data_IF_216827668526
#
_entry.id   IF_216827668526
#
_cell.length_a   1.000
_cell.length_b   1.000
_cell.length_c   1.000
_cell.angle_alpha   90.00
_cell.angle_beta   90.00
_cell.angle_gamma   90.00
#
_symmetry.space_group_name_H-M   'P 1'
#
loop_
_entity.id
_entity.type
_entity.pdbx_description
1 polymer ?
#
# COMPACT_ATOMS: atom_id res chain seq x y z
N UNK A 1 -26.35 23.81 -4.47
CA UNK A 1 -26.42 24.60 -4.03
C UNK A 1 -25.02 26.03 -3.90
N UNK A 2 -25.54 26.90 -3.80
CA UNK A 2 -24.72 28.17 -4.00
C UNK A 2 -23.76 28.53 -2.39
N UNK A 3 -22.56 27.83 -2.46
CA UNK A 3 -21.92 28.68 -1.54
C UNK A 3 -21.92 30.00 -1.00
N UNK A 4 -21.97 30.57 0.42
CA UNK A 4 -21.55 31.61 0.70
C UNK A 4 -20.50 31.59 1.98
N UNK A 5 -19.52 32.41 2.29
CA UNK A 5 -18.38 32.26 3.17
C UNK A 5 -18.48 33.11 4.28
N UNK A 6 -19.10 32.87 5.19
CA UNK A 6 -18.93 33.90 6.44
C UNK A 6 -17.74 34.81 6.77
N UNK A 7 -17.76 35.91 7.61
CA UNK A 7 -16.91 36.30 7.83
C UNK A 7 -15.72 36.03 8.86
N UNK A 8 -15.52 35.30 9.54
CA UNK A 8 -14.45 33.94 10.09
C UNK A 8 -13.84 33.16 8.85
N UNK A 9 -14.60 32.66 8.46
CA UNK A 9 -14.02 31.73 7.01
C UNK A 9 -13.08 32.78 6.37
N UNK A 10 -13.81 33.32 5.83
CA UNK A 10 -12.40 35.15 5.26
C UNK A 10 -11.36 35.38 6.29
N UNK A 11 -11.60 35.29 7.05
CA UNK A 11 -10.32 35.67 8.13
C UNK A 11 -9.92 34.87 8.68
N UNK A 12 -9.50 33.65 8.37
CA UNK A 12 -8.78 32.37 8.45
C UNK A 12 -7.90 32.49 6.93
N UNK A 13 -8.50 32.48 5.70
CA UNK A 13 -8.35 32.81 4.78
C UNK A 13 -7.34 33.55 4.42
N UNK A 14 -7.74 34.93 4.72
CA UNK A 14 -6.62 36.13 4.69
C UNK A 14 -5.36 35.73 5.76
N UNK A 15 -5.83 35.31 6.79
CA UNK A 15 -4.25 34.85 8.05
C UNK A 15 -3.22 33.87 7.87
N UNK A 16 -3.87 33.20 6.48
CA UNK A 16 -3.42 32.04 5.63
C UNK A 16 -2.75 32.89 4.67
N UNK A 17 -2.43 33.44 4.22
CA UNK A 17 -2.02 34.42 3.22
C UNK A 17 -2.59 34.03 1.65
N UNK A 18 -3.73 33.48 1.67
CA UNK A 18 -4.60 33.31 0.57
C UNK A 18 -4.86 34.69 0.05
N UNK A 19 -4.60 34.66 -1.45
CA UNK A 19 -4.74 35.60 -2.24
C UNK A 19 -4.37 36.97 -2.28
N UNK A 20 -2.93 36.85 -1.35
CA UNK A 20 -2.23 38.36 -0.89
C UNK A 20 -1.30 38.69 -1.97
N UNK A 21 -1.27 38.14 -3.04
CA UNK A 21 -0.58 39.43 -3.83
C UNK A 21 -1.08 39.86 -4.67
N UNK A 22 -2.63 40.00 -5.04
CA UNK A 22 -3.65 40.80 -5.75
C UNK A 22 -3.46 40.59 -7.22
N UNK A 23 -2.39 40.09 -8.14
CA UNK A 23 -2.08 40.41 -9.44
C UNK A 23 -3.45 39.16 -9.82
N UNK A 24 -3.40 39.55 -11.17
CA UNK A 24 -4.42 39.11 -12.12
C UNK A 24 -4.01 37.45 -12.38
N UNK A 25 -2.48 37.51 -12.01
CA UNK A 25 -2.05 35.91 -12.37
C UNK A 25 -1.82 34.95 -11.39
N UNK A 26 -1.90 35.67 -10.01
CA UNK A 26 -2.13 35.22 -8.57
C UNK A 26 -4.08 34.72 -8.75
N UNK A 27 -4.44 35.87 -8.70
CA UNK A 27 -6.05 35.72 -8.80
C UNK A 27 -6.64 34.41 -9.64
N UNK A 28 -5.95 33.94 -11.00
CA UNK A 28 -6.52 32.97 -11.11
C UNK A 28 -6.07 31.68 -10.44
N UNK A 29 -5.13 31.55 -9.55
CA UNK A 29 -4.65 30.25 -8.69
C UNK A 29 -5.40 30.02 -7.59
N UNK A 30 -6.03 31.96 -7.11
CA UNK A 30 -6.57 31.91 -5.77
C UNK A 30 -8.14 31.22 -6.70
N UNK A 31 -8.48 31.45 -7.77
CA UNK A 31 -9.92 30.90 -7.95
C UNK A 31 -10.00 29.75 -8.03
N UNK A 32 -8.72 29.01 -8.63
CA UNK A 32 -8.76 27.75 -8.68
C UNK A 32 -8.79 27.10 -7.65
N UNK A 33 -7.87 27.33 -6.27
CA UNK A 33 -7.67 27.19 -5.29
C UNK A 33 -9.27 26.72 -4.30
N UNK A 34 -9.94 28.17 -4.17
CA UNK A 34 -11.41 28.17 -3.63
C UNK A 34 -12.14 26.94 -4.44
N UNK A 35 -11.93 26.94 -5.74
CA UNK A 35 -12.93 25.59 -6.41
C UNK A 35 -12.68 24.34 -5.46
N UNK A 36 -11.28 24.33 -5.92
CA UNK A 36 -10.17 23.04 -5.18
C UNK A 36 -11.00 22.50 -4.16
N UNK A 37 -10.76 23.62 -2.92
CA UNK A 37 -11.11 23.38 -1.87
C UNK A 37 -12.51 23.09 -1.44
N UNK A 38 -13.40 23.97 -1.98
CA UNK A 38 -14.84 24.82 -1.45
C UNK A 38 -16.18 24.24 -2.26
N UNK A 39 -15.64 23.45 -3.34
CA UNK A 39 -17.09 23.00 -3.93
C UNK A 39 -16.94 21.89 -4.42
N UNK A 40 -18.31 20.79 -4.46
CA UNK A 40 -18.27 19.41 -4.78
C UNK A 40 -19.23 19.13 -6.04
N UNK A 41 -19.60 18.05 -6.66
CA UNK A 41 -20.53 17.84 -7.31
C UNK A 41 -22.24 18.43 -7.25
N UNK A 42 -22.10 19.16 -5.73
CA UNK A 42 -23.52 19.90 -5.68
C UNK A 42 -23.22 20.83 -5.10
N UNK A 43 -22.52 21.36 -4.77
CA UNK A 43 -22.18 22.89 -3.75
C UNK A 43 -21.50 23.47 -4.90
N UNK A 44 -22.00 24.46 -5.17
CA UNK A 44 -20.81 25.43 -6.07
C UNK A 44 -20.99 26.83 -5.55
N UNK A 45 -19.97 27.99 -6.10
CA UNK A 45 -19.61 29.14 -5.25
C UNK A 45 -19.69 29.95 -6.53
N UNK A 46 -20.65 31.18 -6.25
CA UNK A 46 -21.35 32.14 -7.24
C UNK A 46 -19.78 33.19 -7.98
N UNK A 47 -19.50 33.69 -8.62
CA UNK A 47 -18.73 34.70 -9.58
C UNK A 47 -18.76 35.95 -8.65
N UNK A 48 -19.76 36.28 -8.23
CA UNK A 48 -19.90 37.00 -7.13
C UNK A 48 -19.29 36.67 -6.08
N UNK A 49 -19.66 35.79 -5.50
CA UNK A 49 -18.77 35.46 -3.69
C UNK A 49 -17.29 35.16 -4.20
N UNK A 50 -17.11 34.69 -5.33
CA UNK A 50 -15.56 34.47 -5.49
C UNK A 50 -14.75 35.84 -5.78
N UNK A 51 -15.47 36.74 -6.02
CA UNK A 51 -14.85 38.06 -5.96
C UNK A 51 -14.75 38.64 -4.89
N UNK A 52 -16.11 38.94 -3.84
CA UNK A 52 -15.95 39.24 -3.10
C UNK A 52 -14.71 38.69 -1.93
N UNK A 53 -14.69 37.39 -2.11
CA UNK A 53 -13.66 36.63 -1.24
C UNK A 53 -12.19 37.07 -1.59
N UNK A 54 -11.57 37.03 -2.51
CA UNK A 54 -10.51 37.24 -3.30
C UNK A 54 -10.49 38.56 -2.59
N UNK A 55 -11.33 39.42 -3.24
CA UNK A 55 -11.32 41.12 -3.32
C UNK A 55 -10.67 41.61 -1.35
N UNK A 56 -11.56 40.94 -0.34
CA UNK A 56 -11.58 41.49 1.05
C UNK A 56 -9.97 40.63 1.25
N UNK A 57 -9.29 39.30 0.87
CA UNK A 57 -8.20 38.58 1.19
C UNK A 57 -7.11 39.19 0.46
N UNK A 58 -7.26 40.01 -0.63
CA UNK A 58 -6.02 40.65 -1.37
C UNK A 58 -6.12 41.96 -1.18
N UNK A 59 -7.15 42.55 -0.31
CA UNK A 59 -7.02 44.07 -0.10
C UNK A 59 -7.35 45.37 -1.27
N UNK A 60 -7.83 43.93 -2.62
CA UNK A 60 -7.98 44.90 -3.68
C UNK A 60 -9.23 44.47 -4.40
N UNK A 61 -10.15 45.31 -4.28
CA UNK A 61 -11.59 45.33 -5.43
C UNK A 61 -11.47 44.40 -6.96
N UNK A 62 -12.17 43.44 -6.55
CA UNK A 62 -11.99 42.21 -7.73
C UNK A 62 -13.29 42.18 -8.24
N UNK A 63 -13.49 42.58 -9.91
CA UNK A 63 -14.69 42.30 -10.32
C UNK A 63 -15.26 40.84 -10.52
N UNK A 64 -16.51 40.75 -10.77
CA UNK A 64 -17.50 39.99 -10.92
C UNK A 64 -16.40 39.27 -12.50
N UNK A 65 -16.90 40.24 -13.33
CA UNK A 65 -16.55 40.16 -14.92
C UNK A 65 -14.77 39.51 -14.40
N UNK A 66 -13.62 39.69 -14.00
CA UNK A 66 -12.56 39.79 -14.07
C UNK A 66 -12.36 37.75 -13.73
N UNK A 67 -13.69 37.53 -12.71
CA UNK A 67 -14.06 35.92 -12.10
C UNK A 67 -14.07 35.34 -13.41
N UNK A 68 -15.29 35.82 -13.89
CA UNK A 68 -15.73 35.10 -15.13
C UNK A 68 -14.61 34.75 -16.10
N UNK A 69 -13.33 35.39 -16.41
CA UNK A 69 -12.76 35.45 -17.40
C UNK A 69 -11.79 34.41 -17.02
N UNK A 70 -11.64 34.21 -15.29
CA UNK A 70 -10.60 33.35 -15.35
C UNK A 70 -11.05 31.93 -14.75
N UNK A 71 -12.42 32.32 -14.53
CA UNK A 71 -13.16 31.07 -14.67
C UNK A 71 -12.95 30.14 -15.84
N UNK A 72 -13.36 30.68 -17.42
CA UNK A 72 -13.32 30.36 -18.73
C UNK A 72 -11.86 30.13 -18.54
N UNK A 73 -11.14 30.12 -18.26
CA UNK A 73 -9.32 30.28 -18.69
C UNK A 73 -9.15 28.65 -17.50
N UNK A 74 -9.44 28.71 -16.54
CA UNK A 74 -9.44 27.55 -16.38
C UNK A 74 -10.56 26.35 -17.10
N UNK A 75 -11.61 27.00 -17.60
CA UNK A 75 -12.28 25.50 -18.10
C UNK A 75 -11.45 24.76 -19.34
N UNK A 76 -11.30 26.10 -19.84
CA UNK A 76 -10.32 25.73 -20.98
C UNK A 76 -8.96 25.27 -21.15
N UNK A 77 -8.29 25.34 -20.12
CA UNK A 77 -7.07 24.86 -19.91
C UNK A 77 -6.64 23.96 -18.65
N UNK A 78 -8.11 23.46 -18.65
CA UNK A 78 -7.92 21.94 -17.50
C UNK A 78 -6.64 21.63 -17.10
N UNK A 79 -6.18 22.34 -15.80
CA UNK A 79 -5.21 22.60 -15.11
C UNK A 79 -5.11 20.85 -14.21
N UNK A 80 -4.38 20.26 -14.60
CA UNK A 80 -3.95 18.82 -13.71
C UNK A 80 -5.41 17.85 -13.72
N UNK A 81 -6.38 18.14 -15.12
CA UNK A 81 -7.54 17.63 -15.08
C UNK A 81 -8.60 18.06 -14.79
N UNK A 82 -8.48 19.49 -13.80
CA UNK A 82 -9.44 19.40 -12.73
C UNK A 82 -10.45 20.48 -14.21
N UNK A 83 -11.88 20.24 -14.10
CA UNK A 83 -12.97 20.52 -15.01
C UNK A 83 -14.15 21.29 -14.11
N UNK A 84 -14.15 22.55 -14.19
CA UNK A 84 -15.17 23.53 -14.26
C UNK A 84 -16.41 23.34 -15.19
N UNK A 85 -17.32 23.04 -14.18
CA UNK A 85 -18.73 22.99 -14.67
C UNK A 85 -19.55 24.36 -14.68
N UNK A 86 -19.24 25.06 -15.45
CA UNK A 86 -19.90 26.32 -15.84
C UNK A 86 -21.98 26.17 -15.61
N UNK A 87 -22.53 26.67 -14.43
CA UNK A 87 -23.71 26.80 -14.18
C UNK A 87 -24.97 26.86 -15.52
N UNK A 88 -25.51 26.46 -15.80
CA UNK A 88 -26.51 26.99 -17.17
C UNK A 88 -27.35 28.05 -16.84
N UNK A 89 -28.38 28.44 -17.73
CA UNK A 89 -29.37 29.77 -17.28
C UNK A 89 -29.84 29.14 -16.67
N UNK A 90 -30.25 29.92 -14.96
CA UNK A 90 -31.54 29.41 -14.29
C UNK A 90 -31.32 28.35 -13.69
N UNK A 91 -29.97 27.58 -13.12
CA UNK A 91 -29.39 27.35 -12.06
C UNK A 91 -28.81 28.00 -11.33
N UNK A 92 -29.23 27.71 -9.85
CA UNK A 92 -28.36 28.05 -8.26
C UNK A 92 -27.93 27.59 -8.07
N UNK A 93 -26.25 26.98 -8.39
CA UNK A 93 -25.66 26.13 -8.38
C UNK A 93 -23.98 26.47 -7.97
N UNK A 94 -23.61 27.79 -9.07
CA UNK A 94 -22.53 28.32 -8.75
C UNK A 94 -21.51 27.36 -9.83
N UNK A 95 -20.33 27.98 -9.75
CA UNK A 95 -18.97 27.06 -10.56
C UNK A 95 -18.78 26.50 -9.25
N UNK A 96 -18.11 24.84 -9.85
CA UNK A 96 -17.92 24.10 -9.16
C UNK A 96 -16.83 23.11 -9.97
N UNK A 97 -15.88 22.05 -9.22
CA UNK A 97 -15.20 21.23 -10.21
C UNK A 97 -15.59 19.81 -10.00
N UNK A 98 -15.58 19.51 -11.09
CA UNK A 98 -16.32 18.02 -12.05
C UNK A 98 -15.24 17.02 -11.52
N UNK A 99 -14.19 17.03 -11.67
CA UNK A 99 -13.10 16.32 -11.74
C UNK A 99 -12.05 16.90 -10.82
N UNK A 100 -12.06 16.35 -9.55
CA UNK A 100 -10.72 16.76 -8.27
C UNK A 100 -9.71 15.38 -8.83
N UNK A 101 -8.46 15.85 -8.25
CA UNK A 101 -7.26 15.46 -8.36
C UNK A 101 -7.48 13.99 -7.58
N UNK A 102 -8.37 14.23 -5.99
CA UNK A 102 -8.63 13.25 -5.32
C UNK A 102 -10.31 13.24 -5.09
N UNK A 103 -11.26 12.05 -5.05
CA UNK A 103 -12.34 12.37 -4.45
C UNK A 103 -12.07 12.33 -2.82
N UNK A 104 -13.38 12.61 -1.99
CA UNK A 104 -13.09 12.62 -0.73
C UNK A 104 -13.03 11.50 -0.03
N UNK A 105 -13.27 10.04 -1.18
CA UNK A 105 -13.62 9.08 -0.44
C UNK A 105 -11.99 8.25 -0.74
N UNK A 106 -11.46 8.87 -1.67
CA UNK A 106 -10.37 8.29 -2.23
C UNK A 106 -9.30 9.19 -1.19
N UNK A 107 -9.21 10.27 -1.08
CA UNK A 107 -8.58 11.16 0.42
C UNK A 107 -8.60 10.41 1.92
N UNK A 108 -9.49 10.54 2.01
CA UNK A 108 -10.61 9.46 3.34
C UNK A 108 -9.26 8.18 3.11
N UNK A 109 -9.78 7.01 2.06
CA UNK A 109 -8.98 5.75 1.82
C UNK A 109 -7.58 6.05 2.31
N UNK A 110 -6.66 7.17 1.86
CA UNK A 110 -5.48 7.30 1.61
C UNK A 110 -5.04 7.62 3.04
N UNK A 111 -5.98 8.56 4.07
CA UNK A 111 -5.21 8.53 5.19
C UNK A 111 -5.55 7.76 6.04
N UNK A 112 -6.77 7.24 6.13
CA UNK A 112 -7.37 5.96 6.88
C UNK A 112 -5.87 4.83 6.72
N UNK A 113 -5.27 4.35 5.31
CA UNK A 113 -3.98 3.59 4.59
C UNK A 113 -2.80 4.50 5.52
N UNK A 114 -2.66 5.43 5.99
CA UNK A 114 -1.42 5.85 6.02
C UNK A 114 -2.10 6.22 7.60
N UNK A 115 -2.96 6.13 8.24
CA UNK A 115 -3.44 5.93 9.61
C UNK A 115 -2.89 4.41 10.25
N UNK A 116 -2.97 3.32 9.79
CA UNK A 116 -2.10 1.99 10.12
C UNK A 116 -0.93 1.75 10.13
N UNK A 117 -0.77 2.45 8.79
CA UNK A 117 1.05 2.19 8.99
C UNK A 117 1.79 2.57 10.47
N UNK A 118 2.15 0.85 10.66
CA UNK A 118 3.50 1.23 11.31
C UNK A 118 4.83 1.56 11.45
N UNK A 119 5.32 1.78 10.03
CA UNK A 119 6.15 2.62 9.15
C UNK A 119 6.45 3.59 9.31
N UNK A 120 5.47 4.69 9.41
CA UNK A 120 5.39 6.27 9.32
C UNK A 120 5.49 6.66 10.83
N UNK A 121 5.74 7.82 10.65
CA UNK A 121 6.15 8.93 12.06
C UNK A 121 4.59 9.57 11.84
N UNK A 122 3.88 9.53 13.02
CA UNK A 122 2.55 10.17 13.70
C UNK A 122 2.85 11.41 13.19
N UNK A 123 3.42 12.88 13.10
CA UNK A 123 3.63 13.61 12.84
C UNK A 123 3.23 13.95 10.90
N UNK A 124 4.14 12.87 10.69
CA UNK A 124 4.17 12.45 8.81
C UNK A 124 3.00 12.11 8.80
N UNK A 125 2.27 11.25 9.42
CA UNK A 125 1.07 10.37 8.92
C UNK A 125 -0.17 11.78 8.88
N UNK A 126 0.00 12.38 9.70
CA UNK A 126 -0.84 13.95 9.83
C UNK A 126 -0.80 14.52 8.83
N UNK A 127 0.85 14.75 8.06
CA UNK A 127 1.07 15.83 7.27
C UNK A 127 1.00 15.28 5.61
N UNK A 128 1.22 14.20 5.47
CA UNK A 128 0.55 13.47 4.36
C UNK A 128 -1.07 13.15 4.29
N UNK A 129 -1.66 12.61 5.30
CA UNK A 129 -2.97 13.15 5.26
C UNK A 129 -3.65 14.41 4.90
N UNK A 130 -2.83 15.16 5.30
CA UNK A 130 -3.43 16.65 5.20
C UNK A 130 -3.22 16.96 3.45
N UNK A 131 -2.10 16.53 3.34
CA UNK A 131 -1.74 17.06 1.94
C UNK A 131 -2.51 16.31 1.04
N UNK A 132 -3.13 14.58 1.12
CA UNK A 132 -3.97 14.08 0.25
C UNK A 132 -5.31 14.83 0.51
N UNK A 133 -5.92 15.29 1.53
CA UNK A 133 -7.44 16.24 1.67
C UNK A 133 -7.22 17.46 1.38
N UNK A 134 -5.78 17.79 1.06
CA UNK A 134 -6.12 19.06 0.34
C UNK A 134 -6.62 18.81 -1.31
N UNK A 135 -6.36 18.11 -1.70
CA UNK A 135 -6.98 17.66 -3.09
C UNK A 135 -8.58 17.22 -3.24
N UNK A 136 -8.64 17.28 -2.14
CA UNK A 136 -10.69 16.91 -2.17
C UNK A 136 -11.30 18.17 -1.72
N UNK A 137 -12.21 17.94 -1.27
CA UNK A 137 -13.27 19.11 -0.85
C UNK A 137 -13.22 19.01 0.37
N UNK A 138 -12.70 20.11 1.48
CA UNK A 138 -13.26 20.36 2.58
C UNK A 138 -14.79 20.13 3.57
N UNK A 139 -15.70 20.31 2.34
CA UNK A 139 -17.16 19.80 2.71
C UNK A 139 -17.42 18.88 2.77
N UNK A 140 -16.68 17.79 1.86
CA UNK A 140 -17.34 16.21 2.10
C UNK A 140 -16.23 15.54 3.40
N UNK A 141 -15.16 15.87 3.52
CA UNK A 141 -14.64 16.08 4.52
C UNK A 141 -14.70 15.96 5.76
N UNK A 142 -15.53 17.00 6.21
CA UNK A 142 -16.32 17.79 7.26
C UNK A 142 -17.42 16.65 7.83
N UNK A 143 -18.34 16.41 6.55
CA UNK A 143 -19.82 15.44 6.51
C UNK A 143 -18.89 13.97 6.71
N UNK A 144 -18.15 13.24 6.63
CA UNK A 144 -17.54 12.41 6.99
C UNK A 144 -17.32 11.68 8.29
N UNK A 145 -17.59 10.61 8.50
CA UNK A 145 -17.37 9.59 9.93
C UNK A 145 -15.96 9.47 10.05
N UNK A 146 -15.77 9.68 11.11
CA UNK A 146 -14.44 10.12 11.65
C UNK A 146 -13.67 8.36 11.72
N UNK A 147 -12.51 8.10 11.26
CA UNK A 147 -12.41 6.67 11.20
C UNK A 147 -12.12 5.99 12.45
N UNK A 148 -12.12 5.33 13.56
CA UNK A 148 -11.75 5.01 14.54
C UNK A 148 -10.67 3.94 14.50
N UNK A 149 -9.32 3.99 14.34
CA UNK A 149 -7.64 3.18 14.67
C UNK A 149 -7.87 2.82 15.78
N UNK A 150 -7.90 1.34 16.15
CA UNK A 150 -7.44 0.95 17.52
C UNK A 150 -6.18 0.30 17.40
N UNK A 151 -5.56 0.13 16.28
CA UNK A 151 -4.33 -0.42 16.17
C UNK A 151 -3.33 0.75 16.09
N UNK A 152 -3.58 1.68 15.59
CA UNK A 152 -2.70 3.30 15.55
C UNK A 152 -0.89 2.77 16.64
N UNK A 153 -0.34 2.15 16.10
CA UNK A 153 1.05 2.30 16.19
C UNK A 153 1.72 3.25 16.08
N UNK A 154 2.68 4.15 17.27
CA UNK A 154 3.49 4.60 16.74
C UNK A 154 4.60 4.55 15.54
N UNK A 155 4.52 4.89 14.59
CA UNK A 155 5.72 5.15 13.63
C UNK A 155 7.01 4.96 14.22
N UNK A 156 8.05 4.45 13.08
CA UNK A 156 9.73 5.37 13.26
C UNK A 156 9.70 6.17 12.64
N UNK A 157 11.07 6.55 12.38
CA UNK A 157 11.38 8.16 11.87
C UNK A 157 11.31 7.89 10.50
N UNK A 158 10.40 8.23 9.74
CA UNK A 158 10.07 8.00 8.13
C UNK A 158 10.76 8.57 7.20
N UNK A 159 11.91 9.99 7.80
CA UNK A 159 13.06 10.84 6.86
C UNK A 159 13.85 9.39 6.78
N UNK A 160 13.86 8.66 7.88
CA UNK A 160 15.21 7.57 7.28
C UNK A 160 14.60 6.62 6.54
N UNK A 161 13.18 5.90 6.57
CA UNK A 161 12.57 4.89 5.40
C UNK A 161 12.98 6.01 4.21
N UNK A 162 12.85 6.79 3.70
CA UNK A 162 12.88 7.46 3.04
C UNK A 162 13.69 7.96 2.15
N UNK A 163 15.07 7.54 3.00
CA UNK A 163 16.87 8.10 2.87
C UNK A 163 17.03 6.56 2.50
N UNK A 164 16.36 5.58 3.61
CA UNK A 164 16.46 4.06 2.51
C UNK A 164 16.08 3.50 1.07
N UNK A 165 14.64 4.13 0.82
CA UNK A 165 13.98 3.93 -0.08
C UNK A 165 14.35 4.21 -1.36
N UNK A 166 15.26 6.01 -1.36
CA UNK A 166 15.68 6.69 -2.39
C UNK A 166 17.27 5.56 -2.36
N UNK A 167 17.89 5.74 -1.75
CA UNK A 167 19.16 4.74 -1.51
C UNK A 167 18.94 3.56 -2.49
N UNK A 168 17.85 2.52 -2.07
CA UNK A 168 17.29 1.69 -2.80
C UNK A 168 17.15 1.54 -3.85
N UNK A 169 15.89 2.33 -4.63
CA UNK A 169 15.66 2.30 -5.81
C UNK A 169 17.12 3.22 -6.60
N UNK A 170 17.73 3.93 -6.19
CA UNK A 170 19.01 4.06 -6.83
C UNK A 170 19.62 3.46 -7.69
N UNK A 171 20.17 2.34 -6.31
CA UNK A 171 21.24 1.21 -6.54
C UNK A 171 20.63 0.18 -7.01
N UNK A 172 19.08 0.18 -7.41
CA UNK A 172 18.32 -0.75 -8.18
C UNK A 172 18.68 -0.43 -9.72
N UNK A 173 18.43 0.69 -9.85
CA UNK A 173 18.15 1.64 -11.45
C UNK A 173 19.73 1.57 -12.06
N UNK A 174 20.76 1.31 -11.05
CA UNK A 174 21.85 1.66 -11.43
C UNK A 174 22.94 0.72 -11.44
N UNK A 175 22.34 -0.40 -10.98
CA UNK A 175 22.86 -2.08 -11.11
C UNK A 175 24.26 -1.78 -10.11
N UNK A 176 23.79 -0.94 -8.84
CA UNK A 176 24.94 -0.85 -8.07
C UNK A 176 24.81 -1.80 -6.61
N UNK A 177 25.96 -2.10 -5.85
CA UNK A 177 25.72 -2.36 -4.75
C UNK A 177 25.27 -1.38 -3.71
N UNK A 178 24.84 -1.80 -2.42
CA UNK A 178 24.16 -0.81 -1.14
C UNK A 178 24.81 -1.43 0.20
N UNK A 179 25.43 0.05 0.64
CA UNK A 179 26.06 -0.93 1.75
C UNK A 179 25.06 0.03 3.04
N UNK A 180 25.35 -0.56 4.25
CA UNK A 180 24.26 -0.18 5.33
C UNK A 180 24.11 -0.72 6.49
N UNK A 181 23.80 -0.12 7.44
CA UNK A 181 23.88 -1.11 8.90
C UNK A 181 22.45 -1.58 9.10
N UNK A 182 22.31 -2.48 9.95
CA UNK A 182 20.96 -2.91 10.73
C UNK A 182 20.46 -2.72 12.01
N UNK A 183 19.88 -1.93 12.52
CA UNK A 183 19.29 -1.74 13.70
C UNK A 183 18.72 -2.34 14.39
N UNK A 184 18.98 -3.22 15.55
CA UNK A 184 18.39 -4.55 15.66
C UNK A 184 17.95 -3.40 17.54
N UNK A 185 16.66 -3.91 17.51
CA UNK A 185 16.18 -3.63 19.02
C UNK A 185 16.57 -4.74 20.39
N UNK A 186 16.87 -4.31 21.48
CA UNK A 186 17.31 -5.31 22.11
C UNK A 186 16.44 -4.94 23.66
N UNK A 187 16.09 -6.31 24.00
CA UNK A 187 15.25 -6.36 25.10
C UNK A 187 15.02 -5.38 26.24
N UNK A 188 15.94 -4.89 26.60
CA UNK A 188 16.24 -3.60 27.31
C UNK A 188 15.63 -2.16 26.62
N UNK A 189 15.45 -1.98 25.67
CA UNK A 189 14.74 -0.82 25.26
C UNK A 189 15.66 -0.11 24.67
N UNK A 190 16.86 -0.84 24.72
CA UNK A 190 17.84 -0.04 23.45
C UNK A 190 18.20 -0.38 21.99
N UNK A 191 18.69 0.17 21.00
CA UNK A 191 19.36 -0.02 19.63
C UNK A 191 20.45 -0.31 19.84
N UNK A 192 20.69 -1.10 18.97
CA UNK A 192 22.58 -1.63 18.21
C UNK A 192 22.48 -1.45 16.82
N UNK A 193 23.57 -0.91 16.21
CA UNK A 193 23.77 -0.89 14.97
C UNK A 193 24.53 -1.95 14.30
N UNK A 194 24.78 -3.05 13.38
CA UNK A 194 25.38 -4.06 13.26
C UNK A 194 25.72 -3.85 11.26
N UNK A 195 26.80 -4.46 11.42
CA UNK A 195 27.57 -4.09 10.03
C UNK A 195 28.73 -3.19 10.23
N UNK A 196 29.13 -2.83 9.14
CA UNK A 196 28.31 -2.70 7.32
C UNK A 196 28.34 -3.81 6.75
N UNK A 197 27.06 -4.00 6.37
CA UNK A 197 26.29 -4.73 5.20
C UNK A 197 26.77 -4.22 3.72
N UNK A 198 27.21 -5.06 2.64
CA UNK A 198 27.29 -4.26 1.08
C UNK A 198 26.72 -5.73 0.64
N UNK A 199 25.58 -5.09 -0.10
CA UNK A 199 25.09 -6.19 -0.43
C UNK A 199 24.29 -5.59 -2.14
N UNK A 200 24.06 -6.82 -2.63
CA UNK A 200 23.64 -6.55 -4.61
C UNK A 200 21.77 -6.61 -4.16
N UNK A 201 21.01 -5.21 -4.28
CA UNK A 201 19.77 -4.65 -4.64
C UNK A 201 18.87 -5.72 -5.53
N UNK A 202 18.15 -6.45 -5.22
CA UNK A 202 17.08 -7.05 -6.59
C UNK A 202 16.08 -6.53 -6.76
N UNK A 203 15.42 -5.92 -5.34
CA UNK A 203 13.71 -5.24 -5.36
C UNK A 203 12.79 -4.49 -3.84
N UNK A 204 12.28 -3.42 -4.16
CA UNK A 204 11.84 -3.23 -3.10
C UNK A 204 10.44 -4.01 -3.22
N UNK A 205 9.89 -4.45 -1.91
CA UNK A 205 8.56 -5.15 -2.00
C UNK A 205 7.73 -4.50 -0.89
N UNK A 206 6.48 -3.81 -0.83
CA UNK A 206 5.53 -3.40 -0.30
C UNK A 206 4.82 -4.86 0.00
N UNK A 207 4.67 -5.12 1.16
CA UNK A 207 3.68 -6.68 1.44
C UNK A 207 3.46 -5.98 3.21
N UNK A 208 1.77 -6.76 3.30
CA UNK A 208 2.15 -6.30 4.65
C UNK A 208 1.82 -5.45 5.43
N UNK A 209 2.11 -4.06 4.76
CA UNK A 209 1.76 -2.72 5.66
C UNK A 209 3.21 -2.41 5.65
N UNK A 210 4.45 -3.02 5.58
CA UNK A 210 6.03 -3.11 5.31
C UNK A 210 6.58 -2.69 4.11
N UNK A 211 7.80 -2.10 4.02
CA UNK A 211 9.00 -1.79 2.80
C UNK A 211 9.71 -3.09 3.00
N UNK A 212 10.17 -3.91 2.09
CA UNK A 212 11.42 -5.18 2.30
C UNK A 212 11.82 -4.99 1.14
N UNK A 213 14.01 -4.86 1.52
CA UNK A 213 14.77 -5.05 0.12
C UNK A 213 15.14 -6.52 -0.40
N UNK A 214 14.94 -6.47 -1.31
CA UNK A 214 14.94 -7.89 -1.52
C UNK A 214 16.72 -7.94 -2.02
N UNK A 215 17.63 -8.66 -1.32
CA UNK A 215 18.84 -8.63 -1.73
C UNK A 215 19.59 -10.09 -2.47
N UNK A 216 20.85 -9.97 -2.82
CA UNK A 216 21.59 -11.41 -2.98
C UNK A 216 22.48 -11.07 -1.94
N UNK A 217 22.53 -11.69 -1.18
CA UNK A 217 23.64 -11.97 -0.02
C UNK A 217 24.88 -13.10 -0.86
N UNK A 218 26.21 -12.67 -1.05
CA UNK A 218 27.39 -13.36 -1.09
C UNK A 218 28.20 -13.83 0.23
N UNK A 219 28.26 -15.26 0.31
CA UNK A 219 28.93 -15.61 1.47
C UNK A 219 30.71 -15.68 1.28
N UNK A 220 31.29 -15.86 2.63
CA UNK A 220 32.67 -16.13 2.04
C UNK A 220 32.86 -17.23 1.58
N UNK A 221 32.03 -18.41 1.08
CA UNK A 221 32.69 -19.27 -0.06
C UNK A 221 32.31 -18.76 -1.20
N UNK A 222 31.42 -17.37 -1.65
CA UNK A 222 30.76 -17.25 -3.07
C UNK A 222 29.62 -17.76 -3.14
N UNK A 223 29.16 -18.49 -2.37
CA UNK A 223 27.97 -18.56 -2.77
C UNK A 223 26.64 -17.47 -2.11
N UNK A 224 25.45 -17.14 -3.54
CA UNK A 224 24.97 -16.43 -3.55
C UNK A 224 23.23 -17.10 -3.03
N UNK A 225 22.81 -16.07 -2.33
CA UNK A 225 21.54 -16.36 -1.79
C UNK A 225 20.63 -15.34 -1.82
N UNK A 226 19.25 -15.13 -1.66
CA UNK A 226 18.23 -14.15 -1.66
C UNK A 226 17.91 -13.92 -0.40
N UNK A 227 17.53 -13.06 0.07
CA UNK A 227 17.46 -12.58 1.81
C UNK A 227 16.70 -11.52 1.91
N UNK A 228 15.43 -11.10 2.50
CA UNK A 228 14.93 -10.02 2.56
C UNK A 228 14.95 -9.28 3.67
N UNK A 229 15.27 -7.68 3.85
CA UNK A 229 15.63 -7.09 5.01
C UNK A 229 14.54 -5.84 4.81
N UNK A 230 13.98 -5.77 6.31
CA UNK A 230 12.69 -4.56 6.32
C UNK A 230 13.47 -3.12 6.28
N UNK A 231 12.34 -2.56 5.36
CA UNK A 231 13.30 -1.05 5.10
C UNK A 231 13.76 -0.57 6.49
N UNK A 232 12.67 -0.73 7.36
CA UNK A 232 12.65 0.05 8.53
C UNK A 232 13.79 -0.13 9.59
N UNK A 233 14.15 -1.41 9.67
CA UNK A 233 15.30 -2.27 10.32
C UNK A 233 17.13 -1.34 9.26
N UNK A 234 16.47 -0.61 8.21
CA UNK A 234 18.18 -0.34 7.11
C UNK A 234 18.31 0.85 7.79
N UNK A 235 19.81 1.51 8.22
CA UNK A 235 20.08 2.50 8.75
C UNK A 235 21.49 2.49 7.88
N UNK A 236 21.63 4.51 8.00
CA UNK A 236 23.40 4.44 7.23
C UNK A 236 23.43 3.72 5.74
N UNK A 237 22.18 4.12 4.60
CA UNK A 237 22.55 3.96 3.64
C UNK A 237 23.10 4.64 2.41
N UNK A 238 23.99 3.55 1.48
CA UNK A 238 24.58 4.04 0.84
C UNK A 238 25.04 3.48 -0.60
N UNK A 239 24.89 3.74 -1.82
CA UNK A 239 25.11 3.48 -2.93
C UNK A 239 26.40 3.64 -3.35
N UNK A 240 27.49 2.42 -3.49
CA UNK A 240 29.05 1.93 -3.43
C UNK A 240 29.49 2.63 -4.41
N UNK A 241 29.04 2.77 -5.62
CA UNK A 241 29.12 2.90 -7.17
C UNK A 241 30.28 1.75 -7.11
N UNK A 242 30.00 0.42 -6.97
CA UNK A 242 30.58 -0.52 -7.70
C UNK A 242 29.38 -1.29 -7.63
N UNK A 243 29.71 -2.47 -9.36
CA UNK A 243 28.69 -3.16 -10.08
C UNK A 243 28.51 -3.98 -8.69
N UNK A 244 27.39 -4.97 -9.66
CA UNK A 244 26.84 -5.53 -8.48
C UNK A 244 27.85 -7.12 -8.66
N UNK A 245 27.77 -7.64 -7.48
CA UNK A 245 28.84 -9.17 -7.34
C UNK A 245 28.13 -10.62 -8.18
N UNK A 246 26.89 -10.63 -8.39
CA UNK A 246 26.37 -11.65 -9.01
C UNK A 246 25.23 -10.29 -9.87
N UNK A 247 25.54 -10.58 -10.92
CA UNK A 247 23.97 -9.57 -11.73
C UNK A 247 23.18 -11.05 -12.12
N UNK A 248 24.11 -12.24 -12.90
CA UNK A 248 22.67 -13.26 -13.54
C UNK A 248 21.73 -13.62 -12.34
N UNK A 249 22.45 -13.51 -10.88
CA UNK A 249 21.32 -13.87 -10.01
C UNK A 249 20.77 -13.07 -9.42
N UNK A 250 21.17 -11.80 -9.95
CA UNK A 250 20.04 -10.22 -9.32
C UNK A 250 19.20 -10.42 -10.27
N UNK A 251 19.49 -10.65 -11.80
CA UNK A 251 18.52 -10.50 -13.01
C UNK A 251 17.74 -11.93 -12.66
N UNK A 252 17.72 -12.63 -12.86
CA UNK A 252 16.98 -13.97 -12.57
C UNK A 252 16.22 -13.60 -11.05
N UNK A 253 16.17 -13.42 -10.20
CA UNK A 253 15.56 -13.09 -9.26
C UNK A 253 14.34 -11.74 -9.74
N UNK A 254 15.06 -11.17 -10.31
CA UNK A 254 14.21 -9.78 -11.21
C UNK A 254 12.92 -10.53 -11.45
N UNK A 255 13.49 -11.47 -12.38
CA UNK A 255 12.60 -11.62 -13.28
C UNK A 255 11.25 -12.27 -12.87
N UNK A 256 11.19 -12.70 -11.36
CA UNK A 256 10.48 -13.67 -10.51
C UNK A 256 10.08 -13.17 -9.43
N UNK A 257 10.10 -12.26 -8.75
CA UNK A 257 10.12 -11.55 -7.86
C UNK A 257 8.31 -11.65 -7.06
N UNK A 258 7.77 -11.25 -8.28
CA UNK A 258 6.07 -10.89 -8.20
C UNK A 258 5.52 -12.85 -7.64
N UNK A 259 6.53 -13.44 -8.22
CA UNK A 259 5.55 -14.74 -7.96
C UNK A 259 6.51 -15.23 -6.69
N UNK A 260 7.61 -15.11 -6.68
CA UNK A 260 8.37 -15.67 -5.38
C UNK A 260 7.72 -14.81 -4.51
N UNK A 261 7.39 -13.53 -4.50
CA UNK A 261 6.44 -12.86 -3.01
C UNK A 261 5.11 -13.67 -2.93
N UNK A 262 4.95 -13.70 -3.79
CA UNK A 262 3.19 -14.45 -3.69
C UNK A 262 3.51 -15.67 -2.98
N UNK A 263 4.20 -16.39 -2.99
CA UNK A 263 4.33 -18.27 -2.53
C UNK A 263 4.62 -17.88 -0.77
N UNK A 264 5.50 -16.79 -0.34
CA UNK A 264 5.61 -16.31 1.01
C UNK A 264 5.09 -16.20 1.38
N UNK A 265 4.77 -16.76 2.86
CA UNK A 265 3.93 -15.74 3.88
C UNK A 265 4.69 -15.08 4.73
N UNK A 266 4.51 -13.63 4.82
CA UNK A 266 5.06 -12.77 5.79
C UNK A 266 6.21 -12.81 5.16
N UNK A 267 6.65 -12.44 4.13
CA UNK A 267 7.93 -12.56 3.20
C UNK A 267 9.15 -13.37 4.17
N UNK A 268 8.87 -14.46 4.53
CA UNK A 268 9.20 -16.09 5.08
C UNK A 268 9.00 -16.79 4.40
N UNK A 269 10.39 -17.64 4.04
CA UNK A 269 10.38 -19.11 3.12
C UNK A 269 11.31 -19.63 2.80
N UNK A 270 11.21 -20.66 2.31
CA UNK A 270 12.57 -21.12 2.02
C UNK A 270 13.05 -20.87 0.40
N UNK A 271 14.01 -21.15 -0.41
CA UNK A 271 14.39 -20.79 -1.43
C UNK A 271 13.60 -21.90 -2.58
N UNK A 272 12.54 -22.61 -2.27
CA UNK A 272 11.85 -23.31 -3.24
C UNK A 272 9.93 -23.48 -2.80
N UNK A 273 9.61 -22.97 -3.80
CA UNK A 273 8.15 -23.42 -3.64
C UNK A 273 7.79 -24.77 -3.83
N UNK A 274 6.75 -24.72 -2.80
CA UNK A 274 6.17 -26.72 -3.06
C UNK A 274 4.54 -26.40 -3.63
N UNK A 275 4.04 -27.59 -4.31
CA UNK A 275 2.46 -27.41 -4.22
C UNK A 275 1.76 -28.47 -3.27
N UNK A 276 1.08 -27.68 -2.71
CA UNK A 276 0.64 -28.12 -1.41
C UNK A 276 -1.22 -28.12 -1.68
N UNK A 277 -1.85 -29.39 -1.18
CA UNK A 277 -3.17 -29.48 -1.60
C UNK A 277 -4.35 -28.67 -0.24
N UNK A 278 -4.80 -28.00 -0.11
CA UNK A 278 -5.37 -27.76 0.92
C UNK A 278 -6.77 -28.25 1.34
N UNK A 279 -7.25 -28.69 2.07
CA UNK A 279 -9.12 -29.42 2.41
C UNK A 279 -9.61 -27.96 3.28
N UNK A 280 -10.88 -27.60 2.62
CA UNK A 280 -11.12 -26.10 2.96
C UNK A 280 -12.45 -25.78 3.56
N UNK A 281 -13.01 -25.86 4.74
CA UNK A 281 -14.25 -25.75 4.62
C UNK A 281 -14.79 -24.12 4.67
N UNK A 282 -16.09 -24.31 3.77
CA UNK A 282 -16.72 -23.41 3.09
C UNK A 282 -16.60 -21.91 3.49
N UNK A 283 -17.03 -21.86 4.99
CA UNK A 283 -16.52 -21.08 6.04
C UNK A 283 -15.53 -19.84 5.62
N UNK A 284 -14.28 -20.70 5.52
CA UNK A 284 -12.94 -20.76 5.55
C UNK A 284 -12.28 -20.06 4.19
N UNK A 285 -13.14 -20.18 2.84
CA UNK A 285 -12.78 -20.66 1.70
C UNK A 285 -12.11 -19.01 1.38
N UNK A 286 -13.01 -17.50 2.08
CA UNK A 286 -12.48 -16.27 1.50
C UNK A 286 -11.49 -15.88 2.30
N UNK A 287 -10.80 -16.72 3.41
CA UNK A 287 -8.63 -16.38 3.84
C UNK A 287 -8.09 -17.02 2.84
N UNK A 288 -8.46 -18.26 2.20
CA UNK A 288 -7.48 -19.17 1.45
C UNK A 288 -7.34 -18.07 -0.04
N UNK A 289 -8.61 -17.87 -0.84
CA UNK A 289 -8.81 -16.53 -1.47
C UNK A 289 -7.84 -15.36 -1.16
N UNK A 290 -7.97 -14.36 -0.24
CA UNK A 290 -7.35 -13.55 0.29
C UNK A 290 -5.58 -13.89 0.37
N UNK A 291 -5.40 -14.89 0.65
CA UNK A 291 -4.30 -15.45 0.94
C UNK A 291 -3.33 -15.86 -0.18
N UNK A 292 -4.04 -16.77 -1.50
CA UNK A 292 -3.39 -17.51 -2.47
C UNK A 292 -3.78 -16.62 -3.76
N UNK A 293 -4.86 -15.82 -3.68
CA UNK A 293 -5.11 -15.31 -4.79
C UNK A 293 -6.69 -15.04 -5.32
N UNK A 294 -7.43 -14.52 -5.53
CA UNK A 294 -9.27 -14.55 -6.45
C UNK A 294 -9.46 -15.93 -7.47
N UNK A 295 -8.05 -15.83 -8.00
CA UNK A 295 -7.91 -16.76 -9.19
C UNK A 295 -8.03 -18.24 -8.81
N UNK A 296 -7.90 -18.52 -7.61
CA UNK A 296 -7.66 -19.91 -7.06
C UNK A 296 -8.93 -20.47 -7.48
N UNK A 297 -8.73 -21.74 -7.66
CA UNK A 297 -10.52 -22.62 -8.09
C UNK A 297 -10.18 -23.67 -7.11
N UNK A 298 -11.55 -23.91 -6.49
CA UNK A 298 -11.48 -24.87 -5.40
C UNK A 298 -12.38 -26.03 -6.67
N UNK A 299 -11.95 -27.62 -6.37
CA UNK A 299 -11.99 -29.07 -6.85
C UNK A 299 -12.95 -29.74 -5.44
N UNK A 300 -13.72 -30.76 -6.15
CA UNK A 300 -14.04 -31.74 -5.39
C UNK A 300 -14.78 -31.19 -4.23
N UNK A 301 -15.98 -30.34 -4.45
CA UNK A 301 -16.54 -29.47 -3.88
C UNK A 301 -17.87 -30.46 -3.36
N UNK A 302 -17.92 -30.64 -2.02
CA UNK A 302 -18.80 -31.54 -1.39
C UNK A 302 -19.68 -30.84 -0.43
N UNK A 303 -20.77 -30.68 -1.21
CA UNK A 303 -22.17 -29.85 -0.88
C UNK A 303 -23.29 -30.58 0.30
N UNK A 304 -22.88 -31.70 0.36
CA UNK A 304 -24.37 -33.09 1.06
C UNK A 304 -24.30 -32.28 2.39
N UNK A 305 -23.28 -31.53 3.17
CA UNK A 305 -23.26 -31.50 4.40
C UNK A 305 -23.81 -30.14 4.96
N UNK A 306 -24.69 -29.66 3.86
CA UNK A 306 -25.90 -28.75 4.36
C UNK A 306 -24.54 -27.25 4.33
N UNK A 307 -24.29 -26.51 5.56
CA UNK A 307 -23.29 -25.06 6.06
C UNK A 307 -22.39 -25.44 6.21
N UNK A 308 -21.67 -27.03 6.35
CA UNK A 308 -20.92 -27.70 6.50
C UNK A 308 -19.85 -27.81 4.71
N UNK A 309 -20.25 -26.93 3.29
CA UNK A 309 -19.52 -27.35 2.63
C UNK A 309 -18.13 -27.34 2.40
N UNK A 310 -17.79 -28.24 2.23
CA UNK A 310 -15.89 -28.59 1.76
C UNK A 310 -15.46 -28.73 0.12
N UNK A 311 -14.34 -28.09 0.11
CA UNK A 311 -13.51 -27.85 -1.05
C UNK A 311 -11.85 -28.08 -0.94
N UNK A 312 -11.97 -28.26 -2.12
CA UNK A 312 -10.13 -28.46 -2.03
C UNK A 312 -9.28 -27.50 -2.99
N UNK A 313 -8.00 -26.72 -2.46
CA UNK A 313 -7.22 -25.72 -3.74
C UNK A 313 -6.01 -26.12 -3.36
N UNK A 314 -5.62 -26.36 -4.60
CA UNK A 314 -4.00 -26.76 -5.15
C UNK A 314 -3.56 -24.95 -4.54
N UNK A 315 -2.39 -25.38 -4.04
CA UNK A 315 -1.45 -23.87 -3.78
C UNK A 315 0.05 -24.29 -4.17
N UNK A 316 0.18 -22.99 -4.50
CA UNK A 316 2.01 -23.22 -4.01
C UNK A 316 2.29 -21.91 -2.85
N UNK A 317 3.53 -22.63 -2.31
CA UNK A 317 3.73 -22.00 -1.02
C UNK A 317 5.24 -22.37 -0.84
N UNK A 318 5.72 -21.02 -0.35
CA UNK A 318 7.33 -21.39 0.53
C UNK A 318 7.12 -22.26 1.67
N UNK A 319 7.62 -23.29 2.03
CA UNK A 319 7.50 -23.60 3.46
C UNK A 319 7.90 -22.70 4.28
N UNK A 320 7.36 -21.85 5.66
CA UNK A 320 8.52 -21.53 6.70
C UNK A 320 7.17 -21.75 8.05
N UNK A 321 7.60 -21.43 8.90
CA UNK A 321 7.25 -20.76 10.55
C UNK A 321 5.74 -20.31 9.94
N UNK A 322 5.89 -18.94 9.65
CA UNK A 322 4.54 -18.26 9.24
C UNK A 322 3.33 -18.66 8.62
N UNK A 323 3.78 -19.66 7.18
CA UNK A 323 3.24 -20.65 6.90
C UNK A 323 2.29 -21.74 7.84
N UNK A 324 3.33 -22.57 8.63
CA UNK A 324 3.05 -23.57 9.58
C UNK A 324 1.91 -22.59 11.12
N UNK A 325 2.12 -21.32 11.04
CA UNK A 325 1.61 -20.11 12.33
C UNK A 325 -0.15 -19.86 11.61
N UNK A 326 0.26 -19.72 10.32
CA UNK A 326 -1.40 -19.26 9.17
C UNK A 326 -2.09 -20.45 8.77
N UNK A 327 -1.49 -21.89 8.99
CA UNK A 327 -2.35 -22.87 8.86
C UNK A 327 -2.86 -23.68 10.16
N UNK A 328 -2.27 -23.06 11.11
CA UNK A 328 -2.81 -23.51 12.59
C UNK A 328 -3.59 -22.93 13.43
N UNK A 329 -3.88 -20.88 12.64
CA UNK A 329 -4.59 -20.18 13.09
C UNK A 329 -5.73 -20.32 12.18
N UNK A 330 -5.99 -21.43 11.21
CA UNK A 330 -7.05 -21.43 10.57
C UNK A 330 -7.96 -22.66 11.47
N UNK A 331 -7.68 -23.11 12.82
CA UNK A 331 -8.47 -24.20 13.53
C UNK A 331 -9.10 -25.22 13.46
N UNK A 332 -8.19 -25.84 11.97
CA UNK A 332 -8.62 -26.85 11.87
C UNK A 332 -9.71 -27.16 10.47
N UNK A 333 -9.91 -25.87 10.01
CA UNK A 333 -10.92 -25.60 8.87
C UNK A 333 -10.09 -25.55 7.56
N UNK A 334 -9.10 -25.14 7.61
CA UNK A 334 -7.72 -25.25 6.68
C UNK A 334 -6.89 -26.57 6.88
N UNK A 335 -6.83 -27.34 6.14
CA UNK A 335 -5.68 -28.52 6.43
C UNK A 335 -4.77 -28.80 4.95
N UNK A 336 -3.79 -29.43 5.67
CA UNK A 336 -3.28 -30.34 4.53
C UNK A 336 -4.31 -31.20 4.30
N UNK A 337 -3.96 -31.80 2.79
CA UNK A 337 -4.70 -32.95 2.06
C UNK A 337 -3.74 -33.51 1.53
N UNK A 338 -3.61 -34.64 1.49
CA UNK A 338 -2.84 -36.15 0.96
C UNK A 338 -2.83 -35.61 -0.60
N UNK A 339 -2.28 -36.17 -1.55
CA UNK A 339 -2.63 -36.13 -2.85
C UNK A 339 -3.56 -37.57 -2.85
N UNK A 340 -4.67 -37.93 -3.52
CA UNK A 340 -5.24 -39.42 -3.35
C UNK A 340 -4.99 -40.22 -4.57
N UNK A 341 -4.17 -39.84 -6.06
CA UNK A 341 -3.99 -40.04 -7.02
C UNK A 341 -3.64 -38.89 -7.76
N UNK A 342 -3.15 -40.22 -8.96
CA UNK A 342 -3.01 -38.99 -10.34
C UNK A 342 -4.57 -38.20 -11.02
N UNK A 343 -5.30 -39.12 -11.12
CA UNK A 343 -7.14 -38.53 -11.59
C UNK A 343 -7.46 -37.51 -10.54
N UNK A 344 -7.00 -37.77 -9.51
CA UNK A 344 -7.73 -36.50 -8.64
C UNK A 344 -6.30 -35.02 -8.56
N UNK A 345 -5.74 -35.94 -8.78
CA UNK A 345 -4.21 -34.67 -8.97
C UNK A 345 -4.87 -33.63 -10.33
N UNK A 346 -4.80 -34.38 -11.03
CA UNK A 346 -5.06 -33.82 -12.33
C UNK A 346 -6.03 -33.30 -12.85
N UNK A 347 -7.74 -33.05 -12.01
CA UNK A 347 -8.68 -32.20 -12.15
C UNK A 347 -8.18 -30.86 -11.71
N UNK A 348 -7.33 -30.96 -11.00
CA UNK A 348 -6.91 -29.39 -10.19
C UNK A 348 -6.31 -28.00 -11.52
N UNK A 349 -6.66 -27.24 -11.69
CA UNK A 349 -6.05 -26.17 -13.57
C UNK A 349 -4.42 -26.27 -12.92
N UNK A 350 -4.25 -25.67 -12.21
CA UNK A 350 -2.69 -26.04 -11.65
C UNK A 350 -1.95 -27.20 -10.84
N UNK A 351 -2.21 -28.14 -11.24
CA UNK A 351 -1.45 -29.12 -10.87
C UNK A 351 -1.58 -30.15 -12.53
N UNK A 352 -0.49 -31.16 -12.28
CA UNK A 352 -0.15 -32.04 -13.72
C UNK A 352 -0.31 -32.87 -12.94
N UNK A 353 -0.93 -34.28 -13.43
CA UNK A 353 -1.08 -35.64 -12.95
C UNK A 353 0.43 -36.65 -12.87
N UNK A 354 1.14 -35.77 -14.13
CA UNK A 354 2.44 -36.47 -14.08
C UNK A 354 3.24 -36.47 -13.03
N UNK A 355 3.63 -35.42 -12.25
CA UNK A 355 3.79 -34.73 -10.97
C UNK A 355 3.51 -35.57 -9.42
N UNK A 356 2.42 -36.36 -9.53
CA UNK A 356 1.99 -36.99 -8.46
C UNK A 356 2.88 -37.39 -7.69
N UNK A 357 3.89 -37.90 -7.95
CA UNK A 357 4.99 -38.26 -6.76
C UNK A 357 5.59 -36.95 -6.33
N UNK A 358 6.25 -35.60 -7.50
CA UNK A 358 6.76 -34.53 -6.56
C UNK A 358 5.49 -33.75 -5.71
N UNK A 359 4.67 -34.03 -5.81
CA UNK A 359 3.37 -33.99 -4.74
C UNK A 359 3.09 -34.72 -3.44
N UNK A 360 3.32 -36.03 -3.56
CA UNK A 360 3.62 -36.38 -2.13
C UNK A 360 4.74 -36.09 -1.74
N UNK A 361 6.18 -35.69 -2.34
CA UNK A 361 7.28 -35.84 -1.56
C UNK A 361 6.91 -34.04 -0.99
N UNK A 362 6.30 -33.25 -1.62
CA UNK A 362 6.34 -32.00 -1.23
C UNK A 362 4.98 -32.04 0.18
N UNK A 363 4.25 -32.24 -0.07
CA UNK A 363 2.72 -33.34 1.17
C UNK A 363 3.41 -33.93 2.24
N UNK A 364 4.42 -34.54 1.82
CA UNK A 364 5.51 -35.18 3.06
C UNK A 364 6.24 -34.23 4.00
N UNK A 365 7.53 -33.18 3.58
CA UNK A 365 8.28 -32.17 3.73
C UNK A 365 6.93 -31.14 4.67
N UNK A 366 5.90 -31.01 4.20
CA UNK A 366 4.81 -30.17 4.56
C UNK A 366 4.26 -30.30 5.83
N UNK A 367 3.85 -31.99 6.42
CA UNK A 367 3.46 -32.26 7.39
C UNK A 367 4.28 -32.57 8.05
N UNK A 368 5.73 -32.96 7.36
CA UNK A 368 6.86 -33.17 8.74
C UNK A 368 7.17 -31.54 9.64
N UNK A 369 7.42 -30.45 8.94
CA UNK A 369 7.49 -28.79 8.95
C UNK A 369 6.39 -28.72 9.98
N UNK A 370 5.23 -28.91 9.24
CA UNK A 370 3.92 -28.68 10.80
C UNK A 370 3.92 -29.83 11.88
N UNK A 371 3.89 -30.42 11.78
CA UNK A 371 4.27 -31.60 13.02
C UNK A 371 5.24 -30.95 13.75
N UNK A 372 6.60 -30.70 13.34
CA UNK A 372 8.02 -29.93 13.97
C UNK A 372 7.57 -28.67 14.50
N UNK A 373 6.95 -28.13 13.66
CA UNK A 373 6.54 -26.36 14.40
C UNK A 373 4.94 -26.47 15.67
N UNK A 374 4.33 -27.76 15.44
CA UNK A 374 3.77 -28.15 16.91
C UNK A 374 4.60 -28.30 18.22
N UNK A 375 5.21 -29.56 17.95
CA UNK A 375 6.18 -29.68 18.65
C UNK A 375 7.16 -28.90 19.53
N UNK A 376 7.36 -28.06 18.36
CA UNK A 376 8.34 -26.91 19.36
C UNK A 376 7.10 -25.99 20.11
N UNK A 377 5.92 -25.52 19.38
CA UNK A 377 5.17 -24.80 20.13
C UNK A 377 4.37 -25.50 21.66
N UNK A 378 4.16 -26.92 21.79
CA UNK A 378 4.16 -27.46 22.66
C UNK A 378 5.48 -27.19 24.06
N UNK A 379 6.84 -27.29 23.38
CA UNK A 379 7.50 -27.12 24.26
C UNK A 379 8.10 -25.65 24.82
N UNK A 380 7.41 -25.04 24.41
CA UNK A 380 7.41 -23.47 24.87
C UNK A 380 6.19 -23.23 25.80
N UNK A 381 5.43 -24.70 26.17
CA UNK A 381 4.10 -24.49 26.86
C UNK A 381 5.01 -25.37 28.27
N UNK A 382 5.90 -25.76 28.13
CA UNK A 382 6.31 -26.54 29.07
C UNK A 382 7.80 -25.56 30.30
#
# INVERSE_FOLDING_TARGET
MSRTFTEEEISELKESGFAASGTSRSRILSVLDLLVRFTDERTGISASEIARVIGICSEKPTSENAILKDLHQISESMPMGIRVAIPGHGENVGFRTVNKPLSSEEAILISDVLGTSSFIGEGQKDEISSKALAFSSNYDVDESVETVFVDRKAGKDTDAIFSVLHAASRAIRTNERMAFKKQVHLMNGSTVKIGPYEEDPVAIVFSFGRYYLEIVHVDESGSSSPYFHRLDDIVDPVVTGKPLSDYEKVEALRTRVVADTRQRIDMFGSDTARTLFLKVSGSHAKYVYERFGHDLKFCHIDESGGDNVVGYACVNVMLSPTFFRWLFGMGGAVKLAKPKGKRWVGSFPNAAASDFGSYMRDYEAAAEGYKAALEAAILQLA
#
